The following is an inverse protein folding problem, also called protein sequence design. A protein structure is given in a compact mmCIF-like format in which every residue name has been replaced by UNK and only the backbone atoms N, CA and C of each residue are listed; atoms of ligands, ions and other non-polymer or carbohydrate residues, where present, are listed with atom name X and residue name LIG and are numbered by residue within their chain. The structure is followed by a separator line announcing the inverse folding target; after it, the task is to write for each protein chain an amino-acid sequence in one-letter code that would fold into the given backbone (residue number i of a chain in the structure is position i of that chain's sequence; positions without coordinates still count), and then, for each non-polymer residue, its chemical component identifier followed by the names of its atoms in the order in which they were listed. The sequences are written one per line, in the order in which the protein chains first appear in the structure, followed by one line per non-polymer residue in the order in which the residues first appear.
data_IF_445750788698
#
_entry.id   IF_445750788698
#
_cell.length_a   1.000
_cell.length_b   1.000
_cell.length_c   1.000
_cell.angle_alpha   90.00
_cell.angle_beta   90.00
_cell.angle_gamma   90.00
#
_symmetry.space_group_name_H-M   'P 1'
#
loop_
_entity.id
_entity.type
_entity.pdbx_description
1 polymer ?
#
# COMPACT_ATOMS: atom_id res chain seq x y z
N UNK A 1 -21.51 17.87 38.38
CA UNK A 1 -21.58 17.38 37.20
C UNK A 1 -20.20 16.69 36.41
N UNK A 2 -19.78 15.31 36.86
CA UNK A 2 -19.00 15.26 35.97
C UNK A 2 -18.91 14.76 34.34
N UNK A 3 -17.68 15.40 33.67
CA UNK A 3 -17.15 15.06 32.30
C UNK A 3 -17.56 13.68 31.96
N UNK A 4 -18.91 13.14 31.30
CA UNK A 4 -19.06 11.89 30.63
C UNK A 4 -17.81 11.75 29.49
N UNK A 5 -16.72 11.13 30.49
CA UNK A 5 -15.60 11.21 29.07
C UNK A 5 -16.03 9.87 27.70
N UNK A 6 -15.91 10.42 26.71
CA UNK A 6 -15.96 10.01 25.69
C UNK A 6 -15.02 8.69 25.30
N UNK A 7 -14.69 7.73 26.04
CA UNK A 7 -13.21 7.15 25.55
C UNK A 7 -13.47 5.77 24.88
N UNK A 8 -13.44 5.44 23.95
CA UNK A 8 -13.46 4.23 23.60
C UNK A 8 -12.17 3.87 22.89
N UNK A 9 -11.60 2.55 23.54
CA UNK A 9 -10.63 1.81 23.41
C UNK A 9 -9.89 1.15 21.95
N UNK A 10 -10.87 1.88 21.38
CA UNK A 10 -10.76 1.59 19.81
C UNK A 10 -10.47 2.47 18.59
N UNK A 11 -10.64 3.64 19.67
CA UNK A 11 -10.35 5.31 18.73
C UNK A 11 -9.14 5.66 19.51
N UNK A 12 -8.33 5.88 18.54
CA UNK A 12 -6.75 5.74 18.48
C UNK A 12 -5.95 7.21 19.74
N UNK A 13 -5.07 6.43 20.39
CA UNK A 13 -4.04 6.88 20.86
C UNK A 13 -2.57 5.91 20.26
N UNK A 14 -2.59 5.47 19.24
CA UNK A 14 -1.80 4.54 18.30
C UNK A 14 -2.05 4.86 17.16
N UNK A 15 -0.88 4.92 16.03
CA UNK A 15 -1.04 5.18 14.58
C UNK A 15 -1.69 4.61 13.51
N UNK A 16 -2.62 5.55 13.33
CA UNK A 16 -3.66 4.40 12.47
C UNK A 16 -3.60 4.40 11.15
N UNK A 17 -4.23 3.24 10.62
CA UNK A 17 -4.06 3.45 8.83
C UNK A 17 -4.65 4.79 8.55
N UNK A 18 -4.04 5.57 7.82
CA UNK A 18 -4.32 6.85 7.22
C UNK A 18 -4.49 6.35 6.03
N UNK A 19 -5.88 6.92 5.32
CA UNK A 19 -6.50 6.40 3.44
C UNK A 19 -6.48 7.93 3.05
N UNK A 20 -6.17 8.34 2.29
CA UNK A 20 -6.10 9.69 1.54
C UNK A 20 -7.54 9.03 0.32
N UNK A 21 -8.65 10.05 0.58
CA UNK A 21 -9.90 9.65 0.33
C UNK A 21 -10.38 10.37 -1.20
N UNK A 22 -9.20 10.99 -1.65
CA UNK A 22 -9.01 11.30 -3.11
C UNK A 22 -8.49 9.74 -3.45
N UNK A 23 -7.52 9.56 -3.21
CA UNK A 23 -6.54 8.17 -4.11
C UNK A 23 -7.87 7.03 -3.55
N UNK A 24 -8.36 6.83 -2.60
CA UNK A 24 -9.59 5.90 -2.60
C UNK A 24 -10.79 5.64 -3.23
N UNK A 25 -10.86 7.01 -3.92
CA UNK A 25 -12.02 7.65 -5.19
C UNK A 25 -11.66 6.98 -6.32
N UNK A 26 -10.32 7.39 -6.85
CA UNK A 26 -9.04 6.96 -7.81
C UNK A 26 -9.07 5.57 -8.40
N UNK A 27 -8.67 4.74 -7.02
CA UNK A 27 -8.02 3.68 -7.30
C UNK A 27 -8.99 2.59 -6.62
N UNK A 28 -10.04 2.58 -5.95
CA UNK A 28 -10.44 1.97 -4.76
C UNK A 28 -10.35 2.00 -3.40
N UNK A 29 -10.69 1.59 -2.27
CA UNK A 29 -10.26 1.84 -0.82
C UNK A 29 -9.42 1.13 -0.48
N UNK A 30 -9.77 -0.70 -0.91
CA UNK A 30 -8.39 -1.51 -0.42
C UNK A 30 -7.16 -1.13 -1.08
N UNK A 31 -7.08 -0.80 -2.40
CA UNK A 31 -5.92 -0.56 -3.15
C UNK A 31 -5.29 0.93 -2.97
N UNK A 32 -5.72 1.54 -1.95
CA UNK A 32 -5.06 3.09 -1.88
C UNK A 32 -4.64 2.25 -0.41
N UNK A 33 -5.63 1.68 0.51
CA UNK A 33 -4.80 1.30 1.91
C UNK A 33 -3.13 0.66 1.41
N UNK A 34 -3.35 -0.47 0.42
CA UNK A 34 -1.92 -1.38 0.43
C UNK A 34 -0.95 -0.42 -0.26
N UNK A 35 -1.43 0.51 -1.03
CA UNK A 35 -0.65 0.94 -1.80
C UNK A 35 0.05 2.27 -1.10
N UNK A 36 -0.92 2.91 -0.09
CA UNK A 36 -0.07 3.60 1.30
C UNK A 36 0.71 2.80 2.08
N UNK A 37 0.42 1.50 2.35
CA UNK A 37 1.17 0.58 2.99
C UNK A 37 2.85 0.55 2.39
N UNK A 38 2.66 0.31 1.21
CA UNK A 38 3.80 0.17 0.22
C UNK A 38 4.75 0.96 0.26
N UNK A 39 4.10 2.34 0.27
CA UNK A 39 4.88 3.58 0.21
C UNK A 39 5.55 4.02 1.28
N UNK A 40 5.01 3.74 2.52
CA UNK A 40 5.42 3.82 3.81
C UNK A 40 6.83 3.37 3.66
N UNK A 41 6.67 1.55 3.39
CA UNK A 41 8.12 0.86 3.31
C UNK A 41 9.10 1.25 2.02
N UNK A 42 8.60 1.82 1.37
CA UNK A 42 9.40 2.52 0.11
C UNK A 42 10.19 3.78 0.59
N UNK A 43 9.66 4.65 1.63
CA UNK A 43 10.08 5.88 2.14
C UNK A 43 10.90 5.49 3.26
N UNK A 44 10.68 4.72 4.06
CA UNK A 44 11.76 4.05 4.90
C UNK A 44 12.89 3.17 4.20
N UNK A 45 12.66 2.31 3.42
CA UNK A 45 13.69 2.15 2.75
C UNK A 45 15.01 2.77 1.79
N UNK A 46 14.01 3.71 1.38
CA UNK A 46 14.72 5.45 0.68
C UNK A 46 15.69 5.79 1.75
N UNK A 47 14.83 6.56 3.21
CA UNK A 47 15.98 7.27 3.88
C UNK A 47 17.04 6.76 4.66
N UNK A 48 16.73 4.95 4.87
CA UNK A 48 17.48 4.46 5.50
C UNK A 48 18.89 3.91 4.16
N UNK A 49 18.82 4.41 3.29
CA UNK A 49 19.14 3.92 1.97
C UNK A 49 19.62 2.22 1.74
N UNK A 50 18.10 1.60 1.80
CA UNK A 50 18.37 -0.09 1.83
C UNK A 50 17.89 -0.75 0.92
N UNK A 51 17.51 -1.58 0.15
CA UNK A 51 17.07 -1.78 -1.04
C UNK A 51 16.86 -1.51 -2.31
N UNK A 52 18.06 -0.80 -2.60
CA UNK A 52 18.35 0.32 -4.11
C UNK A 52 18.30 -0.54 -5.14
N UNK A 53 17.61 -0.91 -6.18
CA UNK A 53 18.21 -1.67 -7.17
C UNK A 53 17.78 -1.39 -8.39
N UNK A 54 18.27 -1.67 -9.80
CA UNK A 54 18.39 -0.98 -10.39
C UNK A 54 17.54 0.79 -11.03
N UNK A 55 17.94 1.25 -10.03
CA UNK A 55 17.89 2.72 -9.65
C UNK A 55 16.57 3.27 -9.30
N UNK A 56 15.89 2.14 -8.15
CA UNK A 56 14.79 2.44 -7.58
C UNK A 56 14.82 1.63 -6.22
N UNK A 57 14.18 1.95 -5.25
CA UNK A 57 13.90 1.66 -4.22
C UNK A 57 13.05 0.67 -3.92
N UNK A 58 12.97 -0.51 -3.39
CA UNK A 58 12.34 -1.45 -3.40
C UNK A 58 11.75 -2.11 -1.71
N UNK A 59 10.42 -2.30 -1.59
CA UNK A 59 10.37 -3.45 -0.47
C UNK A 59 9.58 -5.00 -0.68
N UNK A 60 9.90 -5.79 0.16
CA UNK A 60 9.59 -7.21 -0.31
C UNK A 60 8.79 -7.68 1.21
N UNK A 61 7.77 -8.45 0.67
CA UNK A 61 7.42 -9.79 1.15
C UNK A 61 6.12 -10.42 0.45
N UNK A 62 6.11 -11.76 1.14
CA UNK A 62 5.32 -12.49 0.79
C UNK A 62 3.52 -12.35 0.80
N UNK A 63 3.03 -12.52 0.32
CA UNK A 63 1.64 -12.09 0.45
C UNK A 63 0.67 -12.67 1.45
N UNK A 64 1.41 -13.57 2.53
CA UNK A 64 1.45 -13.89 3.59
C UNK A 64 1.70 -13.31 4.89
N UNK A 65 3.54 -13.06 4.65
CA UNK A 65 3.67 -11.94 5.39
C UNK A 65 2.84 -10.48 5.45
N UNK A 66 2.68 -10.27 4.67
CA UNK A 66 1.89 -9.01 4.21
C UNK A 66 0.06 -8.83 4.90
N UNK A 67 -0.41 -10.04 4.75
CA UNK A 67 -2.00 -10.09 5.24
C UNK A 67 -1.31 -10.39 6.96
N UNK A 68 -0.43 -11.07 7.44
CA UNK A 68 -0.45 -11.70 8.87
C UNK A 68 0.44 -10.08 9.58
N UNK A 69 1.74 -9.52 8.89
CA UNK A 69 1.09 -7.85 9.59
C UNK A 69 1.15 -6.81 9.81
N UNK A 70 0.05 -6.58 8.52
CA UNK A 70 -0.25 -5.25 7.85
C UNK A 70 -1.74 -5.41 7.73
N UNK A 71 -2.47 -6.42 7.65
CA UNK A 71 -3.81 -6.38 6.91
C UNK A 71 -4.76 -7.77 7.49
N UNK A 72 -4.12 -8.31 8.53
CA UNK A 72 -4.77 -8.86 9.39
C UNK A 72 -6.35 -9.34 9.66
N UNK A 73 -6.88 -7.89 9.36
CA UNK A 73 -8.43 -7.27 9.77
C UNK A 73 -9.08 -7.89 8.21
N UNK A 74 -8.68 -7.87 6.98
CA UNK A 74 -9.02 -8.66 6.05
C UNK A 74 -8.61 -10.83 5.84
N UNK A 75 -9.41 -10.98 5.02
CA UNK A 75 -9.17 -12.59 4.43
C UNK A 75 -7.59 -12.15 3.67
N UNK A 76 -6.98 -13.43 3.44
CA UNK A 76 -5.65 -13.45 2.81
C UNK A 76 -5.92 -13.64 1.12
N UNK A 77 -7.13 -14.03 0.69
CA UNK A 77 -7.89 -14.09 -0.41
C UNK A 77 -8.11 -12.56 -0.84
N UNK A 78 -8.35 -11.57 0.21
CA UNK A 78 -8.90 -9.80 -0.37
C UNK A 78 -7.44 -9.32 -0.07
N UNK A 79 -6.34 -9.45 0.53
CA UNK A 79 -4.97 -9.22 0.42
C UNK A 79 -4.56 -9.62 -0.71
N UNK A 80 -4.19 -10.82 -1.69
CA UNK A 80 -3.85 -11.40 -2.33
C UNK A 80 -4.32 -10.54 -3.67
N UNK A 81 -5.75 -10.39 -3.74
CA UNK A 81 -6.47 -9.98 -5.11
C UNK A 81 -6.08 -8.38 -5.01
N UNK A 82 -6.52 -7.89 -3.88
CA UNK A 82 -6.08 -6.25 -3.98
C UNK A 82 -4.14 -5.96 -4.51
N UNK A 83 -3.32 -6.92 -3.84
CA UNK A 83 -1.59 -7.04 -4.45
C UNK A 83 -2.12 -6.87 -6.36
N UNK A 84 -2.60 -8.17 -6.83
CA UNK A 84 -3.35 -8.65 -7.86
C UNK A 84 -3.69 -7.54 -8.92
N UNK A 85 -4.09 -6.83 -8.19
CA UNK A 85 -5.10 -5.65 -8.76
C UNK A 85 -4.23 -4.32 -9.49
N UNK A 86 -3.32 -4.35 -8.22
CA UNK A 86 -2.53 -3.02 -8.37
C UNK A 86 -1.25 -3.54 -9.23
N UNK A 87 -1.07 -4.27 -9.17
CA UNK A 87 0.27 -4.66 -10.24
C UNK A 87 -0.66 -4.85 -11.53
N UNK A 88 -2.28 -5.21 -11.85
CA UNK A 88 -2.80 -5.73 -13.18
C UNK A 88 -3.00 -3.66 -13.72
N UNK A 89 -3.10 -2.66 -12.57
CA UNK A 89 -3.31 -1.45 -13.05
C UNK A 89 -2.15 -0.80 -12.96
N UNK A 90 -0.90 -1.46 -13.01
CA UNK A 90 0.44 -1.19 -13.27
C UNK A 90 1.01 0.29 -11.91
N UNK A 91 0.31 0.03 -11.08
CA UNK A 91 0.40 1.27 -10.02
C UNK A 91 1.61 0.32 -9.32
N UNK A 92 1.39 -0.81 -9.20
CA UNK A 92 2.37 -2.20 -8.29
C UNK A 92 3.68 -2.42 -9.08
N UNK A 93 4.71 -1.93 -9.16
CA UNK A 93 5.42 -3.09 -9.93
C UNK A 93 5.97 -3.82 -9.00
N UNK A 94 6.49 -5.65 -9.53
CA UNK A 94 7.10 -6.31 -8.94
C UNK A 94 8.04 -7.19 -9.59
N UNK A 95 8.95 -7.35 -8.81
CA UNK A 95 9.99 -8.33 -9.72
C UNK A 95 10.35 -9.27 -8.11
N UNK A 96 11.38 -10.20 -8.58
CA UNK A 96 12.13 -10.87 -8.06
C UNK A 96 13.56 -11.52 -8.24
N UNK A 97 13.74 -11.18 -7.00
CA UNK A 97 15.00 -10.90 -6.80
C UNK A 97 16.21 -11.95 -5.96
N UNK A 98 15.26 -12.85 -5.52
CA UNK A 98 15.91 -14.26 -4.53
C UNK A 98 15.76 -15.13 -5.63
N UNK A 99 16.57 -15.80 -5.47
CA UNK A 99 17.89 -16.97 -6.23
C UNK A 99 16.68 -18.48 -6.01
N UNK A 100 16.25 -18.69 -5.11
CA UNK A 100 15.37 -19.42 -4.50
C UNK A 100 13.66 -19.42 -5.32
N UNK A 101 13.57 -20.44 -5.97
CA UNK A 101 12.36 -21.05 -6.90
C UNK A 101 11.32 -21.22 -5.49
N UNK A 102 11.59 -21.90 -4.61
CA UNK A 102 10.50 -22.08 -3.41
C UNK A 102 10.01 -20.88 -2.92
N UNK A 103 11.02 -19.92 -2.75
CA UNK A 103 10.84 -18.58 -2.24
C UNK A 103 9.66 -17.68 -2.58
N UNK A 104 8.88 -17.40 -1.98
CA UNK A 104 7.60 -16.93 -2.78
C UNK A 104 7.01 -15.23 -2.59
N UNK A 105 8.53 -14.57 -2.04
CA UNK A 105 8.56 -13.64 -1.35
C UNK A 105 8.81 -12.32 -3.02
N UNK A 106 7.55 -11.83 -2.93
CA UNK A 106 7.93 -10.65 -4.20
C UNK A 106 8.22 -9.24 -3.56
N UNK A 107 9.37 -8.94 -4.66
CA UNK A 107 9.55 -7.47 -4.22
C UNK A 107 9.11 -6.40 -5.09
N UNK A 108 9.03 -5.16 -4.14
CA UNK A 108 7.17 -4.25 -4.75
C UNK A 108 7.95 -2.69 -4.70
N UNK A 109 7.54 -2.13 -5.70
CA UNK A 109 7.81 -0.78 -6.25
C UNK A 109 6.49 0.12 -6.40
N UNK A 110 6.54 0.97 -6.50
CA UNK A 110 5.31 1.91 -7.28
C UNK A 110 5.79 2.96 -8.48
N UNK A 111 4.94 2.69 -9.10
CA UNK A 111 4.73 3.57 -10.56
C UNK A 111 3.93 5.09 -10.04
N UNK A 112 4.77 5.75 -9.35
CA UNK A 112 4.37 7.03 -9.24
C UNK A 112 4.13 7.64 -10.06
N UNK A 113 4.12 8.08 -11.40
CA UNK A 113 4.39 8.47 -12.60
C UNK A 113 2.93 8.24 -13.08
N UNK A 114 2.76 6.65 -12.93
CA UNK A 114 1.32 6.55 -13.85
C UNK A 114 0.22 6.78 -12.44
N UNK A 115 0.57 6.69 -11.31
CA UNK A 115 -0.32 7.16 -10.38
C UNK A 115 -0.44 8.73 -10.44
N UNK A 116 0.24 9.47 -10.45
CA UNK A 116 0.02 10.95 -11.17
C UNK A 116 -1.31 11.27 -12.07
N UNK A 117 -0.95 10.79 -13.23
CA UNK A 117 -1.41 10.53 -14.43
C UNK A 117 -2.95 10.11 -14.09
N UNK A 118 -2.89 9.02 -13.23
CA UNK A 118 -4.76 8.71 -13.13
C UNK A 118 -5.00 9.73 -12.33
N UNK A 119 -4.46 10.90 -11.39
CA UNK A 119 -4.72 11.59 -10.94
C UNK A 119 -5.46 12.67 -11.27
N UNK A 120 -4.05 13.22 -12.57
CA UNK A 120 -4.82 14.17 -13.98
C UNK A 120 -6.16 13.76 -14.17
N UNK A 121 -5.95 12.50 -14.66
CA UNK A 121 -7.60 12.56 -15.52
C UNK A 121 -9.11 12.23 -14.57
N UNK A 122 -8.55 11.87 -13.47
CA UNK A 122 -9.71 12.35 -12.49
C UNK A 122 -10.09 13.62 -11.94
N UNK A 123 -9.28 14.31 -11.70
CA UNK A 123 -9.59 15.93 -11.69
C UNK A 123 -10.23 16.39 -13.07
N UNK A 124 -9.81 16.64 -14.04
CA UNK A 124 -10.29 16.39 -15.43
C UNK A 124 -11.44 16.36 -15.23
N UNK A 125 -12.03 14.99 -15.02
CA UNK A 125 -13.49 14.29 -14.83
C UNK A 125 -14.22 14.76 -13.74
N UNK A 126 -13.88 15.09 -12.61
CA UNK A 126 -14.46 15.77 -11.92
C UNK A 126 -14.68 17.50 -11.72
N UNK A 127 -14.11 18.07 -12.64
CA UNK A 127 -14.38 19.58 -13.31
C UNK A 127 -15.58 19.59 -14.03
N UNK A 128 -15.77 18.56 -14.85
CA UNK A 128 -16.74 18.45 -15.92
C UNK A 128 -17.99 18.34 -15.99
#
# INVERSE_FOLDING_TARGET
MTDSTVRSKLLFEENPIVVDKTLAKVIGLNEAIVLQQVHYWLVYNSRNQINFIDGKYWTYNSIKEWHEQYFDFWSYDTVKRTFQKLEKMGLLISAKFNDDKLDQTKWYTIDYEKLDLLYDEYEKRSAA
#
